data_IF_338402249839
#
_entry.id   IF_338402249839
#
_cell.length_a   1.000
_cell.length_b   1.000
_cell.length_c   1.000
_cell.angle_alpha   90.00
_cell.angle_beta   90.00
_cell.angle_gamma   90.00
#
_symmetry.space_group_name_H-M   'P 1'
#
loop_
_entity.id
_entity.type
_entity.pdbx_description
1 polymer ?
#
# COMPACT_ATOMS: atom_id res chain seq x y z
N UNK A 1 -8.31 2.34 -15.29
CA UNK A 1 -7.73 3.95 -14.79
C UNK A 1 -7.33 3.23 -13.52
N UNK A 2 -5.90 3.67 -13.25
CA UNK A 2 -5.62 3.23 -11.40
C UNK A 2 -6.42 4.01 -10.22
N UNK A 3 -7.44 3.30 -9.58
CA UNK A 3 -8.11 4.45 -8.81
C UNK A 3 -6.80 5.35 -7.86
N UNK A 4 -6.73 6.48 -7.78
CA UNK A 4 -6.31 7.11 -6.79
C UNK A 4 -6.58 7.24 -5.56
N UNK A 5 -5.82 7.29 -4.60
CA UNK A 5 -6.68 7.13 -3.03
C UNK A 5 -5.85 8.36 -2.48
N UNK A 6 -6.94 9.32 -1.54
CA UNK A 6 -6.39 9.92 -0.48
C UNK A 6 -5.92 9.89 0.72
N UNK A 7 -4.82 9.54 1.31
CA UNK A 7 -4.29 8.99 2.88
C UNK A 7 -3.74 10.52 3.39
N UNK A 8 -4.15 10.60 4.20
CA UNK A 8 -3.55 11.59 5.47
C UNK A 8 -3.49 12.98 4.53
N UNK A 9 -4.87 12.82 3.87
CA UNK A 9 -5.18 14.35 2.67
C UNK A 9 -3.78 14.46 0.89
N UNK A 10 -2.86 13.17 1.15
CA UNK A 10 -2.07 12.98 0.31
C UNK A 10 -2.67 12.29 -0.97
N UNK A 11 -2.58 12.55 -2.20
CA UNK A 11 -3.16 12.13 -3.45
C UNK A 11 -1.67 10.41 -3.39
N UNK A 12 -2.42 9.59 -3.86
CA UNK A 12 -1.02 8.16 -3.90
C UNK A 12 -2.35 7.31 -4.97
N UNK A 13 -1.15 7.04 -5.91
CA UNK A 13 -1.66 5.60 -7.04
C UNK A 13 -1.25 4.27 -6.44
N UNK A 14 -1.60 3.36 -6.57
CA UNK A 14 -1.50 1.99 -6.66
C UNK A 14 -0.89 1.55 -7.66
N UNK A 15 0.51 1.53 -7.15
CA UNK A 15 1.41 0.94 -7.99
C UNK A 15 2.01 -0.34 -8.80
N UNK A 16 1.73 -1.34 -7.19
CA UNK A 16 1.95 -3.06 -6.90
C UNK A 16 1.04 -3.61 -5.87
N UNK A 17 0.43 -4.57 -5.88
CA UNK A 17 -0.33 -5.26 -4.94
C UNK A 17 0.64 -6.71 -5.04
N UNK A 18 0.58 -7.34 -3.93
CA UNK A 18 1.63 -8.74 -3.41
C UNK A 18 0.66 -9.43 -2.93
N UNK A 19 -0.02 -10.56 -2.86
CA UNK A 19 -0.51 -10.97 -1.66
C UNK A 19 0.06 -11.44 -0.39
N UNK A 20 -0.19 -11.31 0.64
CA UNK A 20 0.82 -11.84 1.54
C UNK A 20 0.26 -13.59 1.53
N UNK A 21 1.52 -14.66 1.80
CA UNK A 21 1.62 -15.40 2.45
C UNK A 21 1.12 -15.55 3.60
N UNK A 22 -0.11 -16.60 3.81
CA UNK A 22 -0.81 -17.07 5.15
C UNK A 22 0.20 -17.57 6.04
N UNK A 23 1.52 -17.14 6.53
CA UNK A 23 2.84 -17.24 7.05
C UNK A 23 1.93 -17.26 9.08
N UNK A 24 1.33 -16.66 9.03
CA UNK A 24 0.16 -16.06 10.06
C UNK A 24 -1.35 -15.94 10.07
N UNK A 25 -1.96 -16.31 10.93
CA UNK A 25 -3.51 -15.74 11.07
C UNK A 25 -3.55 -14.48 11.00
N UNK A 26 -2.60 -13.46 11.40
CA UNK A 26 -2.40 -12.03 11.05
C UNK A 26 -2.20 -11.66 9.69
N UNK A 27 -1.75 -12.46 8.79
CA UNK A 27 -1.45 -11.83 7.53
C UNK A 27 -2.75 -12.55 6.53
N UNK A 28 -3.03 -13.59 7.08
CA UNK A 28 -4.81 -14.21 6.66
C UNK A 28 -5.50 -12.66 5.83
N UNK A 29 -5.07 -13.42 3.90
CA UNK A 29 -6.33 -12.45 3.20
C UNK A 29 -5.81 -11.01 3.13
N UNK A 30 -4.50 -11.05 3.53
CA UNK A 30 -3.76 -9.11 3.50
C UNK A 30 -2.82 -9.44 2.60
N UNK A 31 -2.96 -8.35 1.72
CA UNK A 31 -1.65 -7.79 0.57
C UNK A 31 -1.04 -6.55 1.24
N UNK A 32 0.22 -6.86 0.27
CA UNK A 32 1.42 -5.92 0.42
C UNK A 32 0.89 -4.91 -0.85
N UNK A 33 0.29 -3.35 -0.70
CA UNK A 33 0.30 -2.69 -1.98
C UNK A 33 1.19 -1.38 -2.05
N UNK A 34 1.77 -1.07 -3.07
CA UNK A 34 2.95 -0.54 -3.37
C UNK A 34 2.22 0.86 -3.80
N UNK A 35 2.73 1.96 -2.81
CA UNK A 35 1.72 2.90 -3.56
C UNK A 35 2.44 4.27 -3.60
N UNK A 36 2.50 4.94 -5.13
CA UNK A 36 3.55 5.85 -5.27
C UNK A 36 2.69 7.43 -4.77
N UNK A 37 3.03 8.07 -4.33
CA UNK A 37 2.86 9.55 -4.02
C UNK A 37 2.68 10.17 -5.27
N UNK A 38 1.13 10.66 -5.66
CA UNK A 38 1.43 11.97 -6.91
C UNK A 38 2.36 13.37 -6.93
N UNK A 39 2.45 13.80 -5.64
CA UNK A 39 2.89 14.70 -5.19
C UNK A 39 4.50 15.07 -5.59
N UNK A 40 5.01 13.94 -4.72
CA UNK A 40 6.67 14.27 -5.03
C UNK A 40 7.52 12.78 -5.39
N UNK A 41 6.61 12.01 -6.14
CA UNK A 41 6.33 10.31 -6.77
C UNK A 41 7.23 8.81 -5.58
N UNK A 42 7.09 9.84 -4.19
CA UNK A 42 7.62 8.60 -3.39
C UNK A 42 7.11 7.51 -3.04
N UNK A 43 7.77 6.57 -2.84
CA UNK A 43 7.07 5.08 -2.57
C UNK A 43 7.18 4.84 -1.67
N UNK A 44 5.85 4.26 -1.17
CA UNK A 44 5.15 3.91 0.32
C UNK A 44 4.33 2.27 0.31
N UNK A 45 4.36 1.84 1.38
CA UNK A 45 4.02 0.35 1.67
C UNK A 45 2.64 0.59 2.27
N UNK A 46 1.82 -0.65 2.23
CA UNK A 46 0.44 -0.43 2.98
C UNK A 46 0.25 -2.16 3.04
N UNK A 47 -0.02 -2.55 4.38
CA UNK A 47 -0.67 -3.60 4.34
C UNK A 47 -2.32 -3.99 4.91
N UNK A 48 -3.26 -4.23 3.71
CA UNK A 48 -4.71 -4.40 4.41
C UNK A 48 -5.19 -5.50 3.19
N UNK A 49 -6.41 -6.00 3.13
CA UNK A 49 -6.90 -6.56 2.45
C UNK A 49 -7.62 -5.80 1.61
N UNK A 50 -7.84 -4.33 1.53
CA UNK A 50 -7.93 -3.08 0.96
C UNK A 50 -7.67 -1.82 0.95
N UNK A 51 -6.80 -0.68 0.36
CA UNK A 51 -6.55 0.05 -0.02
C UNK A 51 -7.89 1.16 0.38
N UNK A 52 -7.73 1.92 1.45
CA UNK A 52 -8.50 3.01 2.14
C UNK A 52 -8.34 4.08 2.56
N UNK A 53 -8.65 5.50 2.68
CA UNK A 53 -8.19 6.53 3.09
C UNK A 53 -7.94 6.83 4.38
N UNK A 54 -7.76 5.52 5.20
CA UNK A 54 -7.44 5.31 6.52
C UNK A 54 -6.10 4.08 7.10
N UNK A 55 -5.47 3.62 5.41
CA UNK A 55 -4.67 2.56 5.72
C UNK A 55 -3.19 3.19 6.18
N UNK A 56 -2.57 2.48 7.00
CA UNK A 56 -1.54 2.95 7.48
C UNK A 56 -0.44 2.80 6.70
N UNK A 57 0.40 3.64 5.95
CA UNK A 57 1.64 3.96 5.35
C UNK A 57 2.91 3.75 6.46
N UNK A 58 4.12 3.07 5.41
CA UNK A 58 5.09 2.52 5.82
C UNK A 58 6.01 3.33 4.83
N UNK A 59 7.46 3.79 4.59
CA UNK A 59 8.49 4.27 3.84
C UNK A 59 8.34 2.90 3.51
N UNK A 60 8.33 2.60 1.35
CA UNK A 60 8.72 1.49 0.98
C UNK A 60 10.35 0.82 0.82
N UNK A 61 10.74 0.10 1.34
CA UNK A 61 11.99 -0.28 1.78
C UNK A 61 12.19 -1.32 0.72
N UNK A 62 12.72 -1.62 -0.38
CA UNK A 62 13.28 -2.60 -1.15
C UNK A 62 13.51 -3.63 -0.18
N UNK A 63 13.20 -5.18 -0.13
CA UNK A 63 14.04 -6.17 0.90
C UNK A 63 15.46 -6.49 -0.10
N UNK A 64 16.47 -5.85 0.53
CA UNK A 64 17.73 -5.94 0.10
C UNK A 64 17.96 -7.43 0.18
#
# INVERSE_FOLDING_TARGET
MNPTVRIEGHPYRVVGRTRLQAVSRASYGKYRFVLRRLTDGSLWTAFDSRITPASELMPHRPCS
#
